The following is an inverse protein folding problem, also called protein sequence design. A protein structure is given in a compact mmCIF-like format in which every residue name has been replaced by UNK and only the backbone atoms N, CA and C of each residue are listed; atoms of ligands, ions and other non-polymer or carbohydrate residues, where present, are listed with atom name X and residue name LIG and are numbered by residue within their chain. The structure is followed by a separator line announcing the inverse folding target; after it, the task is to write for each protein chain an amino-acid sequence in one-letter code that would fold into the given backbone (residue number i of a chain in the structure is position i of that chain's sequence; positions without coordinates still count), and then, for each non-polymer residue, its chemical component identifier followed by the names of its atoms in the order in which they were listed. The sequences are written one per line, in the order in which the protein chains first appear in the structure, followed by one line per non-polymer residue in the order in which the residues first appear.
data_IF_797055347445
#
_entry.id   IF_797055347445
#
_cell.length_a   1.000
_cell.length_b   1.000
_cell.length_c   1.000
_cell.angle_alpha   90.00
_cell.angle_beta   90.00
_cell.angle_gamma   90.00
#
_symmetry.space_group_name_H-M   'P 1'
#
loop_
_entity.id
_entity.type
_entity.pdbx_description
1 polymer ?
#
# COMPACT_ATOMS: atom_id res chain seq x y z
N UNK A 1 34.11 -64.99 126.51
CA UNK A 1 34.44 -64.43 125.54
C UNK A 1 33.20 -65.14 124.32
N UNK A 2 32.52 -64.04 124.07
CA UNK A 2 31.03 -64.58 122.43
C UNK A 2 32.25 -64.95 121.49
N UNK A 3 31.93 -65.95 121.19
CA UNK A 3 32.55 -66.95 119.87
C UNK A 3 32.24 -65.69 118.33
N UNK A 4 33.06 -65.82 117.58
CA UNK A 4 33.02 -65.12 116.31
C UNK A 4 31.97 -65.15 115.60
N UNK A 5 30.80 -66.18 116.01
CA UNK A 5 29.35 -66.44 115.26
C UNK A 5 28.74 -65.85 115.85
N UNK A 6 28.49 -65.24 117.26
CA UNK A 6 27.75 -64.29 118.14
C UNK A 6 27.97 -62.86 117.81
N UNK A 7 28.77 -62.33 117.30
CA UNK A 7 29.15 -60.66 116.73
C UNK A 7 27.85 -60.53 115.49
N UNK A 8 27.06 -59.64 115.62
CA UNK A 8 26.54 -58.96 114.82
C UNK A 8 27.07 -58.40 113.76
N UNK A 9 26.74 -58.67 112.34
CA UNK A 9 27.64 -58.37 111.51
C UNK A 9 27.40 -56.79 110.72
N UNK A 10 28.49 -56.16 111.08
CA UNK A 10 28.45 -54.77 110.75
C UNK A 10 28.11 -54.45 109.04
N UNK A 11 26.92 -54.22 108.79
CA UNK A 11 26.11 -53.40 107.44
C UNK A 11 27.11 -52.50 107.14
N UNK A 12 28.20 -52.57 105.91
CA UNK A 12 28.49 -51.78 105.30
C UNK A 12 27.72 -51.14 104.77
N UNK A 13 27.55 -49.45 105.07
CA UNK A 13 26.89 -48.70 103.87
C UNK A 13 27.29 -48.27 102.80
N UNK A 14 26.79 -48.72 101.41
CA UNK A 14 27.46 -48.74 99.82
C UNK A 14 27.24 -47.05 99.87
N UNK A 15 28.41 -45.98 100.26
CA UNK A 15 28.49 -44.76 99.71
C UNK A 15 28.41 -44.52 98.56
N UNK A 16 28.87 -45.48 97.30
CA UNK A 16 29.04 -44.66 95.92
C UNK A 16 27.94 -45.09 95.65
N UNK A 17 27.28 -44.19 94.11
CA UNK A 17 26.20 -45.08 93.55
C UNK A 17 27.28 -45.27 92.13
N UNK A 18 27.13 -46.37 91.29
CA UNK A 18 27.77 -46.31 89.93
C UNK A 18 26.79 -45.20 89.35
N UNK A 19 27.90 -44.21 89.00
CA UNK A 19 27.16 -42.88 88.05
C UNK A 19 27.46 -43.51 86.18
N UNK A 20 25.57 -43.48 86.32
CA UNK A 20 25.33 -43.77 84.78
C UNK A 20 26.03 -43.43 83.78
N UNK A 21 26.65 -43.68 82.70
CA UNK A 21 27.05 -43.24 81.36
C UNK A 21 26.61 -42.07 80.90
N UNK A 22 26.46 -41.49 80.60
CA UNK A 22 25.50 -40.27 79.75
C UNK A 22 26.35 -39.61 78.78
N UNK A 23 26.19 -40.22 77.04
CA UNK A 23 27.04 -39.74 76.35
C UNK A 23 26.89 -38.26 76.17
N UNK A 24 25.80 -37.69 76.35
CA UNK A 24 25.59 -36.32 75.84
C UNK A 24 25.48 -35.04 77.05
N UNK A 25 26.54 -35.75 78.23
CA UNK A 25 27.25 -34.87 79.02
C UNK A 25 27.81 -33.44 78.84
N UNK A 26 27.03 -32.29 78.63
CA UNK A 26 27.91 -31.26 78.56
C UNK A 26 29.21 -30.88 78.80
N UNK A 27 28.76 -31.33 80.11
CA UNK A 27 30.20 -31.11 81.42
C UNK A 27 31.47 -31.75 80.51
N UNK A 28 31.68 -32.87 80.31
CA UNK A 28 32.68 -33.72 79.55
C UNK A 28 33.05 -33.22 77.68
N UNK A 29 31.36 -33.22 77.26
CA UNK A 29 31.42 -33.46 75.59
C UNK A 29 31.89 -31.89 75.30
N UNK A 30 31.30 -30.36 75.70
CA UNK A 30 31.20 -29.41 75.42
C UNK A 30 29.49 -29.46 75.11
N UNK A 31 29.46 -28.31 74.12
CA UNK A 31 28.08 -27.39 73.44
C UNK A 31 28.25 -28.56 72.37
N UNK A 32 27.06 -28.88 71.93
CA UNK A 32 26.87 -29.84 70.82
C UNK A 32 27.15 -29.29 69.31
N UNK A 33 28.06 -29.18 68.53
CA UNK A 33 28.24 -29.01 67.65
C UNK A 33 27.66 -29.86 66.05
N UNK A 34 26.57 -30.01 66.35
CA UNK A 34 25.79 -30.87 65.11
C UNK A 34 24.32 -30.24 65.61
N UNK A 35 24.05 -29.12 66.83
CA UNK A 35 22.51 -28.49 67.48
C UNK A 35 21.82 -28.51 66.20
N UNK A 36 22.76 -27.60 65.15
CA UNK A 36 21.48 -27.12 63.97
C UNK A 36 21.48 -28.12 63.06
N UNK A 37 21.85 -29.56 63.13
CA UNK A 37 21.86 -30.44 61.68
C UNK A 37 20.62 -31.69 62.51
N UNK A 38 19.56 -30.75 61.03
CA UNK A 38 18.14 -32.12 61.10
C UNK A 38 18.40 -33.21 61.22
N UNK A 39 17.76 -34.26 61.92
CA UNK A 39 17.92 -35.53 62.28
C UNK A 39 17.28 -35.95 60.85
N UNK A 40 18.33 -37.33 59.96
CA UNK A 40 17.63 -37.84 59.10
C UNK A 40 16.29 -38.51 58.48
N UNK A 41 15.52 -38.76 59.41
CA UNK A 41 13.84 -38.91 59.37
C UNK A 41 13.26 -37.55 59.02
N UNK A 42 13.68 -36.69 59.19
CA UNK A 42 12.60 -35.39 59.50
C UNK A 42 13.45 -35.07 58.21
N UNK A 43 14.60 -35.17 57.51
CA UNK A 43 15.02 -34.66 56.20
C UNK A 43 14.47 -35.51 54.74
N UNK A 44 13.95 -36.90 55.29
CA UNK A 44 13.33 -38.10 54.71
C UNK A 44 11.60 -37.40 54.99
N UNK A 45 11.06 -36.68 55.49
CA UNK A 45 9.53 -36.46 55.66
C UNK A 45 9.87 -35.13 55.16
N UNK A 46 10.49 -34.12 55.45
CA UNK A 46 10.25 -32.87 54.30
C UNK A 46 10.86 -33.16 52.92
N UNK A 47 11.44 -34.18 52.70
CA UNK A 47 11.22 -34.28 51.19
C UNK A 47 10.49 -35.08 50.44
N UNK A 48 9.63 -35.75 51.31
CA UNK A 48 8.19 -36.64 50.72
C UNK A 48 7.16 -35.63 51.08
N UNK A 49 6.90 -34.68 51.90
CA UNK A 49 6.19 -33.76 51.99
C UNK A 49 6.17 -32.22 50.82
N UNK A 50 7.49 -32.41 50.67
CA UNK A 50 7.90 -31.32 49.54
C UNK A 50 7.45 -31.92 47.92
N UNK A 51 7.47 -33.23 47.51
CA UNK A 51 6.75 -33.99 46.86
C UNK A 51 5.38 -34.08 46.52
N UNK A 52 4.72 -34.38 47.99
CA UNK A 52 3.15 -34.33 47.86
C UNK A 52 2.70 -32.55 48.23
N UNK A 53 2.97 -31.73 48.09
CA UNK A 53 2.42 -30.41 47.79
C UNK A 53 3.06 -30.25 46.52
N UNK A 54 3.90 -30.28 45.57
CA UNK A 54 4.36 -30.33 43.87
C UNK A 54 3.25 -31.51 42.90
N UNK A 55 2.76 -32.44 44.14
CA UNK A 55 1.87 -33.37 43.33
C UNK A 55 0.47 -32.70 43.30
N UNK A 56 0.21 -32.07 44.54
CA UNK A 56 -1.33 -31.70 44.60
C UNK A 56 -1.14 -30.54 43.64
N UNK A 57 0.42 -29.14 43.56
CA UNK A 57 -0.17 -28.22 42.80
C UNK A 57 0.18 -28.73 41.50
N UNK A 58 0.35 -29.42 40.80
CA UNK A 58 0.47 -29.84 39.31
C UNK A 58 -0.68 -30.41 39.19
N UNK A 59 -1.24 -31.13 40.01
CA UNK A 59 -2.82 -31.94 39.57
C UNK A 59 -3.58 -30.39 38.85
N UNK A 60 -3.68 -29.55 40.04
CA UNK A 60 -4.19 -28.12 39.92
C UNK A 60 -3.62 -27.27 38.51
N UNK A 61 -3.03 -27.32 38.48
CA UNK A 61 -2.19 -26.58 37.21
C UNK A 61 -2.62 -27.12 36.39
N UNK A 62 -2.62 -28.34 36.11
CA UNK A 62 -3.06 -29.38 34.87
C UNK A 62 -4.92 -28.74 34.81
N UNK A 63 -5.44 -28.65 35.73
CA UNK A 63 -6.86 -28.48 35.42
C UNK A 63 -7.10 -26.85 35.08
N UNK A 64 -6.35 -25.90 35.66
CA UNK A 64 -5.90 -24.54 35.25
C UNK A 64 -5.43 -24.30 33.80
N UNK A 65 -4.71 -24.83 33.39
CA UNK A 65 -4.03 -24.57 32.15
C UNK A 65 -5.02 -25.24 30.64
N UNK A 66 -5.68 -26.37 31.31
CA UNK A 66 -6.29 -26.82 30.06
C UNK A 66 -8.07 -25.79 30.18
N UNK A 67 -8.49 -25.05 30.85
CA UNK A 67 -9.54 -24.22 31.44
C UNK A 67 -8.89 -22.97 30.53
N UNK A 68 -7.80 -22.51 30.79
CA UNK A 68 -7.34 -21.09 30.49
C UNK A 68 -6.90 -21.32 28.65
N UNK A 69 -6.33 -21.97 28.71
CA UNK A 69 -6.40 -22.56 26.90
C UNK A 69 -7.49 -22.35 26.33
N UNK A 70 -9.15 -23.05 27.01
CA UNK A 70 -9.81 -23.37 25.97
C UNK A 70 -10.38 -21.73 26.44
N UNK A 71 -10.45 -20.86 27.34
CA UNK A 71 -10.88 -19.89 27.18
C UNK A 71 -10.37 -18.52 26.31
N UNK A 72 -8.85 -18.83 26.17
CA UNK A 72 -7.77 -18.16 25.51
C UNK A 72 -8.65 -18.63 23.67
N UNK A 73 -8.67 -19.97 23.72
CA UNK A 73 -9.29 -20.36 22.10
C UNK A 73 -10.31 -19.80 21.72
N UNK A 74 -11.47 -19.80 22.14
CA UNK A 74 -12.87 -19.10 22.61
C UNK A 74 -12.89 -17.93 22.23
N UNK A 75 -12.07 -16.68 23.28
CA UNK A 75 -12.08 -15.65 23.06
C UNK A 75 -11.23 -14.87 21.85
N UNK A 76 -10.42 -15.73 21.42
CA UNK A 76 -9.83 -15.24 19.65
C UNK A 76 -10.54 -15.76 18.61
N UNK A 77 -11.24 -16.74 18.97
CA UNK A 77 -12.88 -17.21 17.92
C UNK A 77 -13.33 -16.06 17.92
N UNK A 78 -13.89 -14.98 18.67
CA UNK A 78 -14.96 -14.21 18.48
C UNK A 78 -14.54 -12.80 18.00
N UNK A 79 -12.47 -12.90 17.35
CA UNK A 79 -12.78 -11.73 16.68
C UNK A 79 -12.66 -10.18 16.99
N UNK A 80 -13.01 -10.57 18.12
CA UNK A 80 -13.20 -8.98 18.91
C UNK A 80 -12.32 -8.00 18.77
N UNK A 81 -10.95 -7.46 18.03
CA UNK A 81 -10.27 -7.10 17.51
C UNK A 81 -11.34 -6.13 16.17
N UNK A 82 -12.39 -6.68 15.37
CA UNK A 82 -12.91 -6.03 14.38
C UNK A 82 -13.71 -5.06 15.00
N UNK A 83 -14.16 -5.12 16.40
CA UNK A 83 -15.20 -4.52 16.92
C UNK A 83 -14.50 -3.45 18.32
N UNK A 84 -14.45 -2.45 17.76
CA UNK A 84 -14.00 -1.32 19.25
C UNK A 84 -15.10 -1.32 20.24
N UNK A 85 -14.59 -2.09 21.07
CA UNK A 85 -15.35 -1.97 22.29
C UNK A 85 -14.47 -0.90 23.59
N UNK A 86 -13.19 -0.12 22.98
CA UNK A 86 -12.72 1.01 23.82
C UNK A 86 -13.21 1.84 24.03
N UNK A 87 -14.11 2.82 24.95
CA UNK A 87 -14.80 3.43 25.00
C UNK A 87 -14.12 4.62 25.37
N UNK A 88 -13.06 4.69 24.93
CA UNK A 88 -11.99 5.86 25.22
C UNK A 88 -12.00 6.81 24.29
N UNK A 89 -12.74 7.86 24.99
CA UNK A 89 -13.08 9.42 24.55
C UNK A 89 -12.03 9.91 24.07
N UNK A 90 -10.61 9.37 23.27
CA UNK A 90 -10.09 9.89 22.33
C UNK A 90 -10.86 9.72 21.02
N UNK A 91 -10.59 11.08 20.41
CA UNK A 91 -10.77 11.60 19.27
C UNK A 91 -10.14 10.32 18.38
N UNK A 92 -11.01 9.55 17.86
CA UNK A 92 -10.88 8.58 16.79
C UNK A 92 -9.60 8.68 15.96
N UNK A 93 -8.38 8.92 15.72
CA UNK A 93 -7.48 9.45 14.93
C UNK A 93 -7.43 8.80 13.65
N UNK A 94 -7.48 10.24 12.59
CA UNK A 94 -7.54 9.54 11.06
C UNK A 94 -6.53 8.86 10.85
N UNK A 95 -6.48 8.02 9.72
CA UNK A 95 -5.17 7.06 9.43
C UNK A 95 -4.17 8.28 8.99
N UNK A 96 -2.82 7.81 9.30
CA UNK A 96 -1.89 8.57 8.98
C UNK A 96 -1.72 8.72 7.73
N UNK A 97 -2.04 7.80 6.90
CA UNK A 97 -2.07 7.93 5.15
C UNK A 97 -2.98 9.19 4.25
N UNK A 98 -3.83 9.46 4.94
CA UNK A 98 -4.82 10.30 5.01
C UNK A 98 -4.44 11.96 5.83
N UNK A 99 -3.88 12.02 6.54
CA UNK A 99 -3.39 12.60 7.25
C UNK A 99 -2.34 13.33 6.51
N UNK A 100 -1.17 12.58 6.18
CA UNK A 100 0.03 13.16 5.57
C UNK A 100 -0.80 13.64 4.36
N UNK A 101 -1.65 12.98 3.70
CA UNK A 101 -2.34 13.85 2.09
C UNK A 101 -2.78 14.99 2.17
N UNK A 102 -3.87 15.33 3.50
CA UNK A 102 -4.40 16.16 3.48
C UNK A 102 -3.37 17.37 4.04
N UNK A 103 -2.59 16.75 4.52
CA UNK A 103 -1.58 18.30 5.22
C UNK A 103 -0.68 18.51 4.25
N UNK A 104 -0.24 17.85 3.53
CA UNK A 104 0.69 18.15 1.67
C UNK A 104 -0.34 19.02 1.11
N UNK A 105 -2.05 18.76 0.95
CA UNK A 105 -2.73 19.34 -0.01
C UNK A 105 -2.94 20.60 0.77
N UNK A 106 -3.40 20.86 1.84
CA UNK A 106 -3.71 22.08 2.80
C UNK A 106 -2.41 23.09 2.85
N UNK A 107 -1.25 22.15 2.27
CA UNK A 107 -0.15 23.20 2.59
C UNK A 107 0.41 24.24 1.67
N UNK A 108 -1.00 23.64 0.29
CA UNK A 108 -0.80 24.33 -0.99
C UNK A 108 -1.93 24.65 -1.37
N UNK A 109 -2.87 25.93 -0.70
CA UNK A 109 -4.13 26.12 -1.01
C UNK A 109 -4.18 26.55 -2.19
N UNK A 110 -3.07 27.29 -3.13
CA UNK A 110 -3.26 27.73 -4.58
C UNK A 110 -2.95 26.57 -5.75
N UNK A 111 -2.85 25.19 -5.12
CA UNK A 111 -2.16 24.66 -5.93
C UNK A 111 -3.12 23.52 -6.59
N UNK A 112 -4.86 23.15 -6.27
CA UNK A 112 -5.71 23.22 -7.41
C UNK A 112 -6.31 24.05 -8.06
N UNK A 113 -6.39 25.60 -7.94
CA UNK A 113 -6.68 26.41 -8.77
C UNK A 113 -5.74 26.78 -9.46
N UNK A 114 -4.05 26.45 -9.24
CA UNK A 114 -3.59 26.43 -10.22
C UNK A 114 -3.06 25.22 -11.62
N UNK A 115 -3.60 24.27 -11.00
CA UNK A 115 -3.55 22.79 -11.97
C UNK A 115 -4.48 23.19 -12.93
N UNK A 116 -6.06 23.55 -12.26
CA UNK A 116 -6.82 23.81 -13.47
C UNK A 116 -6.68 24.93 -14.30
N UNK A 117 -5.58 25.97 -14.18
CA UNK A 117 -5.39 27.01 -14.67
C UNK A 117 -4.58 26.46 -16.15
N UNK A 118 -3.18 25.49 -15.61
CA UNK A 118 -2.28 23.90 -16.02
C UNK A 118 -3.21 23.57 -17.18
N UNK A 119 -4.32 23.00 -17.00
CA UNK A 119 -5.24 22.53 -17.49
C UNK A 119 -5.70 23.15 -18.98
N UNK A 120 -6.23 24.31 -18.59
CA UNK A 120 -7.10 25.32 -19.09
C UNK A 120 -5.75 25.55 -20.86
N UNK A 121 -4.61 25.92 -20.05
CA UNK A 121 -3.16 26.21 -20.90
C UNK A 121 -3.15 25.38 -21.77
N UNK A 122 -3.44 23.69 -21.18
CA UNK A 122 -2.84 22.90 -22.17
C UNK A 122 -3.79 22.49 -23.36
N UNK A 123 -5.03 22.40 -23.09
CA UNK A 123 -6.52 22.66 -23.84
C UNK A 123 -6.69 23.44 -24.96
N UNK A 124 -5.80 25.02 -24.19
CA UNK A 124 -5.98 26.27 -25.00
C UNK A 124 -4.52 25.59 -26.77
N UNK A 125 -3.50 25.04 -25.83
CA UNK A 125 -2.31 24.82 -26.85
C UNK A 125 -2.95 23.55 -27.61
N UNK A 126 -3.92 22.72 -27.36
CA UNK A 126 -4.12 21.96 -28.02
C UNK A 126 -4.70 22.48 -29.05
N UNK A 127 -6.22 23.45 -28.62
CA UNK A 127 -6.68 24.36 -30.19
C UNK A 127 -5.84 24.67 -30.69
N UNK A 128 -4.86 25.64 -30.42
CA UNK A 128 -4.01 26.47 -31.39
C UNK A 128 -2.93 25.40 -32.05
N UNK A 129 -2.83 24.42 -31.60
CA UNK A 129 -2.15 23.13 -32.35
C UNK A 129 -2.92 22.71 -33.63
N UNK A 130 -4.07 22.41 -33.61
CA UNK A 130 -4.88 22.12 -34.50
C UNK A 130 -5.22 23.03 -35.72
N UNK A 131 -4.98 24.27 -35.18
CA UNK A 131 -5.52 25.14 -36.40
C UNK A 131 -3.99 25.07 -36.95
N UNK A 132 -3.03 25.53 -36.03
CA UNK A 132 -1.52 25.69 -37.50
C UNK A 132 -1.49 24.69 -38.09
N UNK A 133 -1.55 23.09 -37.02
CA UNK A 133 -1.20 22.07 -38.63
C UNK A 133 -2.89 22.10 -39.65
N UNK A 134 -3.88 22.23 -39.28
CA UNK A 134 -4.50 22.73 -40.47
C UNK A 134 -4.61 23.64 -41.76
N UNK A 135 -3.92 24.84 -40.97
CA UNK A 135 -3.72 25.50 -42.13
C UNK A 135 -2.17 25.21 -42.75
N UNK A 136 -1.57 24.45 -42.26
CA UNK A 136 -0.49 23.96 -43.49
C UNK A 136 -0.92 22.53 -44.10
N UNK A 137 -1.48 21.94 -43.52
CA UNK A 137 -2.34 20.64 -44.05
C UNK A 137 -2.84 21.53 -45.73
N UNK A 138 -3.59 22.40 -45.36
CA UNK A 138 -4.49 23.17 -46.65
C UNK A 138 -3.89 24.03 -47.03
N UNK A 139 -2.57 24.71 -46.69
CA UNK A 139 -1.60 25.06 -47.83
C UNK A 139 -0.66 24.15 -48.63
N UNK A 140 -0.31 23.14 -48.25
CA UNK A 140 0.70 22.19 -48.67
C UNK A 140 -0.54 21.13 -49.75
N UNK A 141 -1.86 21.17 -49.65
CA UNK A 141 -2.98 20.42 -50.52
C UNK A 141 -3.00 21.21 -51.46
N UNK A 142 -3.58 22.77 -51.44
CA UNK A 142 -3.34 23.68 -52.57
C UNK A 142 -1.74 23.43 -53.26
N UNK A 143 -0.71 23.43 -52.71
CA UNK A 143 0.60 23.47 -54.11
C UNK A 143 0.04 22.08 -54.24
N UNK A 144 0.07 20.79 -53.74
CA UNK A 144 -0.16 19.56 -54.37
C UNK A 144 -1.43 19.77 -55.44
N UNK A 145 -2.45 20.24 -55.79
CA UNK A 145 -3.33 20.54 -56.54
C UNK A 145 -2.81 21.11 -57.52
N UNK A 146 -2.13 22.13 -57.66
CA UNK A 146 -1.35 23.10 -58.45
C UNK A 146 -0.33 22.08 -59.35
N UNK A 147 0.74 21.31 -58.46
CA UNK A 147 1.68 20.85 -58.88
C UNK A 147 1.37 19.83 -60.02
N UNK A 148 0.09 18.94 -59.48
CA UNK A 148 -0.39 17.82 -60.62
C UNK A 148 -1.44 18.29 -61.76
N UNK A 149 -1.76 19.44 -61.56
CA UNK A 149 -1.93 20.37 -62.88
C UNK A 149 -0.59 20.48 -63.93
N UNK A 150 0.48 21.22 -63.17
CA UNK A 150 1.38 22.35 -63.90
C UNK A 150 2.47 21.48 -64.05
N UNK A 151 3.20 19.91 -63.38
CA UNK A 151 4.03 19.67 -63.54
C UNK A 151 4.40 18.12 -63.69
N UNK A 152 3.73 16.81 -63.61
CA UNK A 152 3.89 15.70 -63.65
C UNK A 152 4.11 14.87 -62.84
N UNK A 153 5.07 15.42 -62.02
CA UNK A 153 6.37 14.99 -61.07
C UNK A 153 6.24 15.43 -59.77
N UNK A 154 5.62 14.45 -58.76
CA UNK A 154 6.18 14.32 -57.67
C UNK A 154 7.42 14.96 -56.94
N UNK A 155 7.16 15.86 -56.20
CA UNK A 155 8.85 16.26 -55.57
C UNK A 155 9.03 15.41 -54.18
N UNK A 156 10.16 15.03 -54.34
CA UNK A 156 10.72 14.34 -53.14
C UNK A 156 10.61 14.81 -52.01
N UNK A 157 10.60 15.84 -51.42
CA UNK A 157 11.17 17.08 -50.29
C UNK A 157 9.59 17.82 -50.14
N UNK A 158 8.86 17.80 -51.33
CA UNK A 158 7.23 17.88 -51.10
C UNK A 158 6.52 16.28 -49.97
N UNK A 159 6.70 15.35 -50.59
CA UNK A 159 6.40 14.19 -49.96
C UNK A 159 7.08 13.71 -48.60
N UNK A 160 8.40 14.51 -48.28
CA UNK A 160 8.56 14.18 -47.17
C UNK A 160 8.31 15.14 -45.91
N UNK A 161 7.94 16.60 -46.54
CA UNK A 161 7.30 17.40 -45.54
C UNK A 161 6.14 16.82 -45.35
N UNK A 162 5.07 16.52 -46.59
CA UNK A 162 4.12 15.92 -45.86
C UNK A 162 3.51 14.85 -45.03
N UNK A 163 4.83 14.13 -45.52
CA UNK A 163 5.15 12.36 -44.12
C UNK A 163 4.98 13.32 -42.70
N UNK A 164 5.81 14.14 -42.53
CA UNK A 164 6.36 14.96 -41.47
C UNK A 164 5.39 15.80 -41.09
N UNK A 165 4.55 16.24 -41.58
CA UNK A 165 3.24 16.74 -41.49
C UNK A 165 2.16 16.10 -40.74
N UNK A 166 2.20 15.13 -41.22
CA UNK A 166 0.91 13.73 -41.22
C UNK A 166 1.54 13.07 -39.96
N UNK A 167 2.65 13.12 -39.63
CA UNK A 167 3.47 12.19 -38.15
C UNK A 167 3.11 13.34 -36.82
N UNK A 168 3.29 14.34 -37.13
CA UNK A 168 3.53 15.84 -35.91
C UNK A 168 1.96 15.84 -35.91
N UNK A 169 0.74 15.77 -36.87
CA UNK A 169 -0.61 15.81 -36.45
C UNK A 169 -1.10 14.25 -36.08
N UNK A 170 -0.62 13.06 -36.31
CA UNK A 170 -0.84 11.89 -35.33
C UNK A 170 -0.21 12.04 -33.76
N UNK A 171 1.18 12.51 -33.46
CA UNK A 171 1.33 12.85 -32.49
C UNK A 171 0.62 13.71 -31.26
N UNK A 172 -0.08 15.24 -32.25
CA UNK A 172 -0.77 15.82 -31.58
C UNK A 172 -2.04 15.02 -31.20
N UNK A 173 -2.79 14.52 -32.41
CA UNK A 173 -3.97 13.93 -31.59
C UNK A 173 -4.16 12.78 -30.82
N UNK A 174 -3.20 12.28 -30.47
CA UNK A 174 -2.64 11.33 -29.29
C UNK A 174 -2.67 11.99 -28.25
N UNK A 175 -1.42 13.09 -28.20
CA UNK A 175 -1.74 14.32 -26.98
C UNK A 175 -3.23 14.72 -26.82
N UNK A 176 -3.71 14.86 -27.47
CA UNK A 176 -4.69 15.42 -27.38
C UNK A 176 -5.62 14.58 -26.59
N UNK A 177 -6.16 13.52 -26.56
CA UNK A 177 -6.94 12.45 -26.51
C UNK A 177 -6.44 12.08 -24.80
N UNK A 178 -5.21 12.18 -24.65
CA UNK A 178 -4.81 11.99 -23.74
C UNK A 178 -5.04 13.41 -22.27
N UNK A 179 -4.86 14.54 -22.98
CA UNK A 179 -5.26 15.49 -22.15
C UNK A 179 -6.61 15.35 -22.01
N UNK A 180 -7.41 14.94 -22.72
CA UNK A 180 -9.04 14.80 -22.80
C UNK A 180 -9.28 13.59 -21.27
N UNK A 181 -8.63 12.71 -21.18
CA UNK A 181 -8.68 11.58 -20.67
C UNK A 181 -8.15 12.23 -19.06
N UNK A 182 -7.13 12.84 -19.00
CA UNK A 182 -6.70 13.52 -17.59
C UNK A 182 -7.76 14.56 -17.04
N UNK A 183 -8.32 15.43 -18.09
CA UNK A 183 -9.36 16.30 -17.54
C UNK A 183 -10.74 15.60 -16.84
N UNK A 184 -10.76 14.13 -17.87
CA UNK A 184 -12.29 13.39 -17.25
C UNK A 184 -11.46 12.74 -15.81
N UNK A 185 -10.37 12.35 -15.73
CA UNK A 185 -9.68 11.64 -14.12
C UNK A 185 -9.94 12.54 -13.36
N UNK A 186 -9.59 13.65 -13.34
CA UNK A 186 -9.46 14.70 -12.26
C UNK A 186 -10.94 15.43 -11.96
N UNK A 187 -11.80 15.07 -13.24
CA UNK A 187 -13.31 15.97 -12.87
C UNK A 187 -13.58 14.76 -11.74
N UNK A 188 -13.38 13.46 -12.31
CA UNK A 188 -14.04 12.40 -11.51
C UNK A 188 -14.24 12.37 -9.94
N UNK A 189 -12.41 13.03 -9.32
CA UNK A 189 -12.20 13.11 -8.45
C UNK A 189 -12.43 14.12 -7.85
N UNK A 190 -13.25 15.18 -8.18
CA UNK A 190 -13.20 16.62 -8.28
C UNK A 190 -13.76 16.64 -6.70
N UNK A 191 -15.12 15.91 -6.25
CA UNK A 191 -15.14 15.96 -4.95
C UNK A 191 -14.54 15.46 -4.02
N UNK A 192 -13.99 14.37 -4.13
CA UNK A 192 -13.46 14.08 -3.12
C UNK A 192 -11.88 15.36 -2.56
N UNK A 193 -11.55 15.68 -3.69
CA UNK A 193 -10.25 16.39 -3.49
C UNK A 193 -10.74 17.85 -2.80
N UNK A 194 -11.85 18.35 -3.25
CA UNK A 194 -12.49 19.49 -2.42
C UNK A 194 -12.38 19.18 -0.82
N UNK A 195 -12.95 17.93 -0.14
CA UNK A 195 -13.51 17.19 0.80
C UNK A 195 -11.51 16.97 1.46
N UNK A 196 -10.62 17.09 0.73
CA UNK A 196 -9.42 16.78 1.14
C UNK A 196 -9.22 18.30 1.72
N UNK A 197 -9.15 19.32 0.89
CA UNK A 197 -8.85 20.41 1.09
C UNK A 197 -9.24 20.90 2.05
N UNK A 198 -10.66 20.56 3.19
CA UNK A 198 -11.41 21.20 4.03
C UNK A 198 -10.42 21.21 5.09
N UNK A 199 -10.53 22.16 6.51
CA UNK A 199 -9.93 21.82 7.53
C UNK A 199 -10.07 20.51 8.21
N UNK A 200 -8.72 20.08 9.30
CA UNK A 200 -8.91 18.56 9.46
C UNK A 200 -9.65 18.19 10.16
N UNK A 201 -10.58 19.56 11.03
CA UNK A 201 -11.63 19.05 11.97
C UNK A 201 -12.84 18.81 11.28
N UNK A 202 -13.39 19.36 9.92
CA UNK A 202 -14.20 19.58 9.20
C UNK A 202 -14.34 17.86 8.67
N UNK A 203 -12.72 17.75 7.74
CA UNK A 203 -12.96 16.43 7.00
C UNK A 203 -13.05 15.52 8.03
N UNK A 204 -12.32 15.16 9.08
CA UNK A 204 -12.86 14.12 10.65
C UNK A 204 -14.40 14.14 10.67
N UNK A 205 -15.03 15.40 10.97
CA UNK A 205 -16.34 15.40 11.05
C UNK A 205 -17.11 15.07 9.72
N UNK A 206 -16.78 14.95 8.43
CA UNK A 206 -17.28 14.55 7.56
C UNK A 206 -17.36 12.90 7.88
N UNK A 207 -16.35 12.09 7.43
CA UNK A 207 -16.05 10.94 8.02
C UNK A 207 -16.82 10.68 9.09
N UNK A 208 -17.52 11.08 10.49
CA UNK A 208 -17.40 10.70 11.47
C UNK A 208 -18.99 10.55 11.80
N UNK A 209 -19.54 11.58 11.60
CA UNK A 209 -20.53 12.64 11.93
C UNK A 209 -22.17 11.46 11.90
N UNK A 210 -22.24 10.43 10.76
CA UNK A 210 -23.44 9.81 10.34
C UNK A 210 -22.86 8.62 10.56
N UNK A 211 -22.22 8.07 10.94
CA UNK A 211 -21.52 6.58 10.81
C UNK A 211 -20.55 5.76 12.18
N UNK A 212 -20.91 6.90 13.13
CA UNK A 212 -19.86 6.30 14.34
C UNK A 212 -21.02 5.35 15.14
N UNK A 213 -21.34 4.23 14.92
CA UNK A 213 -21.97 3.49 15.26
C UNK A 213 -21.01 2.24 16.54
N UNK A 214 -21.05 2.58 17.62
CA UNK A 214 -20.20 2.05 18.83
C UNK A 214 -21.54 0.90 19.75
N UNK A 215 -20.42 -0.73 19.90
CA UNK A 215 -20.85 -1.13 20.74
C UNK A 215 -21.87 -1.02 22.01
N UNK A 216 -21.60 0.32 22.62
CA UNK A 216 -22.20 0.70 23.93
C UNK A 216 -23.44 1.20 23.65
N UNK A 217 -23.53 1.85 22.15
CA UNK A 217 -25.16 2.21 21.81
C UNK A 217 -25.88 0.96 21.63
N UNK A 218 -25.88 -0.05 22.10
CA UNK A 218 -27.14 -1.33 21.51
C UNK A 218 -26.77 -2.12 23.11
N UNK A 219 -27.86 -2.78 23.61
CA UNK A 219 -28.41 -3.28 24.82
C UNK A 219 -27.77 -4.77 24.43
N UNK A 220 -27.34 -4.87 23.22
CA UNK A 220 -27.18 -6.35 23.16
C UNK A 220 -25.33 -6.20 23.37
N UNK A 221 -24.70 -4.90 22.90
CA UNK A 221 -23.20 -4.35 22.89
C UNK A 221 -23.17 -4.45 24.25
N UNK A 222 -23.77 -3.95 25.41
CA UNK A 222 -24.06 -3.69 26.86
C UNK A 222 -23.62 -5.22 26.95
N UNK A 223 -24.65 -5.80 26.42
CA UNK A 223 -24.39 -7.20 27.34
C UNK A 223 -23.56 -7.93 26.91
N UNK A 224 -22.91 -7.58 25.77
CA UNK A 224 -21.81 -8.40 25.57
C UNK A 224 -20.28 -8.02 25.83
N UNK A 225 -20.23 -6.46 26.13
CA UNK A 225 -19.22 -6.18 27.31
C UNK A 225 -19.15 -7.00 28.74
N UNK A 226 -20.58 -6.46 29.21
CA UNK A 226 -20.80 -6.94 30.49
C UNK A 226 -20.30 -9.02 30.22
N UNK A 227 -20.66 -9.47 29.22
CA UNK A 227 -19.86 -10.68 29.49
C UNK A 227 -18.51 -11.47 29.68
N UNK A 228 -18.10 -10.08 28.48
CA UNK A 228 -16.33 -10.05 28.28
C UNK A 228 -15.81 -9.84 29.28
N UNK A 229 -15.95 -8.75 30.74
CA UNK A 229 -15.74 -8.62 31.66
C UNK A 229 -15.90 -9.59 32.50
N UNK A 230 -17.23 -10.01 32.43
CA UNK A 230 -17.20 -11.50 33.72
C UNK A 230 -16.33 -12.38 32.94
N UNK A 231 -15.91 -12.68 31.96
CA UNK A 231 -15.05 -13.78 31.88
C UNK A 231 -13.41 -13.25 32.13
N UNK A 232 -12.78 -12.06 32.13
CA UNK A 232 -11.78 -11.68 32.21
C UNK A 232 -11.51 -10.83 33.93
N UNK A 233 -12.57 -10.93 34.33
CA UNK A 233 -12.66 -11.18 35.98
C UNK A 233 -12.40 -12.44 36.44
N UNK A 234 -13.09 -13.63 36.16
CA UNK A 234 -13.07 -15.11 35.91
C UNK A 234 -11.43 -15.47 36.30
N UNK A 235 -11.23 -14.81 35.06
CA UNK A 235 -9.41 -15.15 34.57
C UNK A 235 -8.73 -14.64 35.48
N UNK A 236 -8.53 -13.16 35.86
CA UNK A 236 -7.92 -12.24 37.11
C UNK A 236 -7.71 -12.89 38.14
N UNK A 237 -9.12 -13.14 38.75
CA UNK A 237 -9.86 -14.16 40.25
C UNK A 237 -8.75 -15.25 39.86
N UNK A 238 -8.76 -16.64 39.20
CA UNK A 238 -8.09 -17.70 38.92
C UNK A 238 -6.57 -17.51 39.01
N UNK A 239 -5.74 -16.13 38.74
CA UNK A 239 -4.59 -15.81 38.42
C UNK A 239 -4.04 -15.48 39.46
N UNK A 240 -4.72 -14.73 40.61
CA UNK A 240 -4.91 -14.15 41.73
C UNK A 240 -4.72 -15.36 42.92
N UNK A 241 -6.08 -16.65 42.73
CA UNK A 241 -6.15 -17.26 43.61
C UNK A 241 -4.72 -18.47 43.27
N UNK A 242 -4.43 -18.87 42.29
CA UNK A 242 -3.02 -19.46 42.11
C UNK A 242 -2.17 -19.19 42.69
N UNK A 243 -1.76 -17.08 42.62
CA UNK A 243 -0.64 -16.97 43.26
C UNK A 243 -0.57 -16.92 44.79
N UNK A 244 -1.95 -16.76 45.32
CA UNK A 244 -1.97 -17.16 47.08
C UNK A 244 -1.63 -18.27 46.96
N UNK A 245 -2.21 -19.57 46.23
CA UNK A 245 -1.96 -21.04 46.75
C UNK A 245 -0.27 -21.46 46.44
N UNK A 246 0.48 -20.93 45.42
CA UNK A 246 2.12 -20.90 45.81
C UNK A 246 2.11 -20.24 46.65
N UNK A 247 2.10 -19.19 47.22
CA UNK A 247 2.91 -18.13 48.52
C UNK A 247 2.29 -19.08 49.40
N UNK A 248 1.55 -19.91 49.67
CA UNK A 248 0.67 -20.60 51.13
C UNK A 248 1.77 -21.73 50.63
N UNK A 249 1.63 -22.32 49.44
CA UNK A 249 2.38 -23.67 49.65
C UNK A 249 3.99 -23.69 49.82
N UNK A 250 4.25 -22.07 49.35
CA UNK A 250 5.84 -22.33 49.33
C UNK A 250 6.14 -21.85 51.40
N UNK A 251 5.07 -21.12 51.67
CA UNK A 251 5.24 -21.09 53.10
C UNK A 251 5.19 -21.82 54.26
N UNK A 252 4.50 -23.34 53.55
CA UNK A 252 4.00 -24.30 54.48
C UNK A 252 5.51 -25.18 55.13
N UNK A 253 6.24 -24.72 55.92
CA UNK A 253 7.06 -25.57 56.62
C UNK A 253 6.82 -26.15 57.39
N UNK A 254 6.63 -27.73 57.73
CA UNK A 254 6.34 -28.81 58.70
C UNK A 254 7.73 -29.07 59.45
N UNK A 255 8.79 -28.63 59.36
CA UNK A 255 10.20 -28.86 60.09
C UNK A 255 9.99 -29.11 61.46
N UNK A 256 9.26 -27.52 62.59
CA UNK A 256 8.93 -28.29 63.75
C UNK A 256 7.87 -29.52 63.71
N UNK A 257 7.24 -29.36 62.75
CA UNK A 257 6.19 -31.01 63.47
C UNK A 257 6.49 -32.42 62.96
N UNK A 258 7.65 -32.39 62.49
CA UNK A 258 8.90 -33.64 62.11
C UNK A 258 9.20 -33.67 63.09
N UNK A 259 10.12 -32.58 63.71
CA UNK A 259 10.73 -32.74 65.20
C UNK A 259 10.32 -33.24 66.25
N UNK A 260 8.74 -32.86 65.99
CA UNK A 260 8.08 -33.38 67.68
C UNK A 260 7.37 -34.64 67.41
N UNK A 261 7.13 -35.09 66.05
CA UNK A 261 6.54 -36.53 65.78
C UNK A 261 7.53 -37.66 65.68
N UNK A 262 7.49 -38.09 66.93
CA UNK A 262 8.53 -39.82 66.81
C UNK A 262 8.48 -41.03 66.16
N UNK A 263 6.90 -40.51 64.99
CA UNK A 263 6.46 -41.37 63.72
C UNK A 263 7.41 -41.68 62.61
N UNK A 264 7.76 -43.20 62.23
CA UNK A 264 8.40 -42.64 60.85
C UNK A 264 7.16 -42.51 59.73
N UNK A 265 6.16 -42.98 59.40
CA UNK A 265 5.10 -42.96 58.35
C UNK A 265 4.59 -41.49 59.24
N UNK A 266 4.82 -40.23 59.02
CA UNK A 266 4.49 -38.90 59.01
C UNK A 266 3.17 -38.87 58.39
N UNK A 267 2.43 -40.01 57.22
CA UNK A 267 1.35 -39.46 56.56
C UNK A 267 0.10 -38.87 57.00
N UNK A 268 -0.52 -39.35 57.91
CA UNK A 268 -1.38 -38.08 58.62
C UNK A 268 -1.24 -36.92 58.54
N UNK A 269 0.14 -36.46 59.28
CA UNK A 269 0.59 -35.02 59.19
C UNK A 269 0.41 -34.24 57.68
N UNK A 270 0.71 -35.12 56.93
CA UNK A 270 0.81 -34.73 55.39
C UNK A 270 -0.56 -34.13 55.04
N UNK A 271 -1.16 -34.86 55.26
CA UNK A 271 -2.78 -34.84 54.68
C UNK A 271 -3.33 -33.66 55.56
N UNK A 272 -2.85 -33.71 56.52
CA UNK A 272 -3.64 -32.24 57.80
C UNK A 272 -3.19 -31.08 57.44
N UNK A 273 -1.75 -30.72 56.93
CA UNK A 273 -0.70 -29.93 56.67
C UNK A 273 -1.38 -29.59 55.25
N UNK A 274 -1.88 -30.58 54.33
CA UNK A 274 -2.44 -30.62 52.80
C UNK A 274 -3.70 -29.55 53.04
N UNK A 275 -4.47 -30.18 53.94
CA UNK A 275 -5.80 -29.56 53.92
C UNK A 275 -6.44 -28.01 54.20
N UNK A 276 -5.36 -27.61 55.10
CA UNK A 276 -5.37 -26.19 54.54
C UNK A 276 -5.56 -25.18 53.35
N UNK A 277 -4.59 -26.17 52.63
CA UNK A 277 -4.68 -25.74 51.45
C UNK A 277 -6.05 -25.97 49.85
N UNK A 278 -6.91 -26.92 50.57
CA UNK A 278 -8.09 -27.21 50.39
C UNK A 278 -9.35 -26.18 49.91
N UNK A 279 -9.24 -25.51 50.78
CA UNK A 279 -10.19 -24.07 51.01
C UNK A 279 -9.93 -23.46 49.69
N UNK A 280 -8.65 -23.13 49.58
CA UNK A 280 -8.30 -22.12 48.23
C UNK A 280 -8.02 -23.11 46.77
N UNK A 281 -7.97 -24.22 46.95
CA UNK A 281 -8.47 -25.56 45.96
C UNK A 281 -9.64 -25.40 45.29
N UNK A 282 -10.14 -25.31 46.54
CA UNK A 282 -12.02 -25.22 46.21
C UNK A 282 -12.42 -24.21 45.37
N UNK A 283 -11.84 -23.01 45.86
CA UNK A 283 -12.55 -22.31 45.31
C UNK A 283 -12.40 -21.43 44.02
N UNK A 284 -10.84 -22.21 43.65
CA UNK A 284 -10.32 -22.36 42.12
C UNK A 284 -11.08 -23.78 41.63
N UNK A 285 -11.33 -24.52 41.60
CA UNK A 285 -12.25 -25.59 41.49
C UNK A 285 -13.85 -24.72 41.17
N UNK A 286 -13.97 -24.37 41.80
CA UNK A 286 -15.46 -23.71 41.92
C UNK A 286 -15.33 -22.23 40.39
N UNK A 287 -14.38 -22.02 40.29
CA UNK A 287 -14.09 -20.53 39.20
C UNK A 287 -13.85 -21.30 37.99
N UNK A 288 -13.03 -22.96 37.94
CA UNK A 288 -13.18 -23.20 36.60
C UNK A 288 -14.69 -23.82 36.54
N UNK A 289 -15.09 -24.22 37.10
CA UNK A 289 -16.69 -24.88 37.05
C UNK A 289 -17.80 -23.66 36.46
N UNK A 290 -17.37 -22.53 37.21
CA UNK A 290 -18.26 -21.13 36.50
C UNK A 290 -17.89 -20.82 34.95
N UNK A 291 -16.78 -21.02 34.33
CA UNK A 291 -16.64 -20.71 33.12
C UNK A 291 -17.39 -21.44 32.12
N UNK A 292 -18.07 -22.84 32.28
CA UNK A 292 -18.47 -23.11 31.14
C UNK A 292 -19.96 -21.91 31.12
N UNK A 293 -20.71 -21.65 32.17
CA UNK A 293 -21.67 -21.18 31.73
C UNK A 293 -21.37 -19.51 31.88
N UNK A 294 -20.20 -18.96 31.87
CA UNK A 294 -19.90 -17.85 31.23
C UNK A 294 -19.97 -18.07 30.01
N UNK A 295 -19.29 -18.80 29.37
CA UNK A 295 -19.09 -19.20 28.10
C UNK A 295 -20.27 -19.33 27.41
N UNK A 296 -21.29 -19.77 27.98
CA UNK A 296 -22.62 -20.32 27.30
C UNK A 296 -23.07 -18.79 27.29
N UNK A 297 -23.21 -17.85 28.25
CA UNK A 297 -23.93 -16.67 28.03
C UNK A 297 -22.83 -15.46 27.16
N UNK A 298 -21.96 -16.03 27.22
CA UNK A 298 -21.21 -15.10 26.10
C UNK A 298 -21.53 -15.52 24.71
N UNK A 299 -21.77 -16.80 24.93
CA UNK A 299 -21.89 -17.28 23.22
C UNK A 299 -23.45 -16.46 23.11
N UNK A 300 -24.35 -16.43 23.68
CA UNK A 300 -26.03 -16.05 23.93
C UNK A 300 -25.89 -14.51 23.51
N UNK A 301 -24.92 -13.52 24.04
CA UNK A 301 -24.86 -12.67 24.23
C UNK A 301 -24.34 -12.50 22.95
N UNK A 302 -23.13 -13.06 22.20
CA UNK A 302 -22.36 -12.80 21.06
C UNK A 302 -23.37 -12.92 19.84
N UNK A 303 -24.35 -14.11 20.37
CA UNK A 303 -25.00 -13.94 18.87
C UNK A 303 -26.27 -13.21 18.68
N UNK A 304 -26.86 -12.83 19.85
CA UNK A 304 -27.93 -11.76 19.48
C UNK A 304 -26.89 -10.34 19.28
N UNK A 305 -25.51 -10.00 19.36
CA UNK A 305 -24.83 -8.68 19.00
C UNK A 305 -24.81 -8.97 17.18
N UNK A 306 -24.94 -10.31 16.77
CA UNK A 306 -24.71 -10.29 15.33
C UNK A 306 -24.89 -9.50 14.25
N UNK A 307 -26.07 -9.17 13.92
CA UNK A 307 -26.88 -8.08 13.40
C UNK A 307 -26.15 -6.63 13.64
N UNK A 308 -26.19 -6.23 14.84
CA UNK A 308 -25.38 -5.09 14.94
C UNK A 308 -24.43 -5.33 15.04
N UNK A 309 -23.34 -6.41 15.21
CA UNK A 309 -21.91 -6.54 14.77
C UNK A 309 -21.88 -6.17 13.29
N UNK A 310 -22.72 -6.77 12.53
CA UNK A 310 -22.18 -6.38 11.03
C UNK A 310 -22.34 -5.08 10.93
N UNK A 311 -23.11 -4.45 11.12
CA UNK A 311 -23.68 -2.85 10.99
C UNK A 311 -22.37 -2.32 11.32
N UNK A 312 -21.94 -2.61 12.22
CA UNK A 312 -20.47 -1.66 12.97
C UNK A 312 -19.65 -1.76 11.68
N UNK A 313 -19.16 -3.42 11.38
CA UNK A 313 -18.28 -3.90 10.46
C UNK A 313 -18.01 -2.78 9.03
N UNK A 314 -19.92 -2.76 8.21
CA UNK A 314 -20.31 -2.20 7.14
C UNK A 314 -19.68 -1.01 7.25
N UNK A 315 -20.05 -0.25 8.13
CA UNK A 315 -19.78 1.29 8.62
C UNK A 315 -18.45 1.57 9.01
N UNK A 316 -17.99 0.32 9.26
CA UNK A 316 -16.41 0.68 9.61
C UNK A 316 -15.85 0.62 8.09
N UNK A 317 -16.28 -0.29 7.06
CA UNK A 317 -15.58 -0.69 5.85
C UNK A 317 -16.20 0.64 5.06
N UNK A 318 -17.10 0.82 5.07
CA UNK A 318 -17.11 2.16 4.14
C UNK A 318 -16.99 3.57 5.06
N UNK A 319 -16.12 3.74 6.14
CA UNK A 319 -15.21 4.65 6.68
C UNK A 319 -13.89 4.42 5.74
N UNK A 320 -13.55 2.91 5.72
CA UNK A 320 -12.20 2.99 5.27
C UNK A 320 -12.33 3.05 3.51
N UNK A 321 -13.26 2.82 2.93
CA UNK A 321 -13.88 3.12 1.49
C UNK A 321 -13.33 4.44 1.06
N UNK A 322 -14.00 5.54 2.00
CA UNK A 322 -14.18 6.47 1.63
C UNK A 322 -12.51 7.15 1.90
N UNK A 323 -11.78 6.46 3.34
CA UNK A 323 -10.84 7.21 3.00
C UNK A 323 -9.36 6.57 1.80
N UNK A 324 -9.71 5.52 1.38
CA UNK A 324 -9.33 5.23 0.39
C UNK A 324 -9.60 5.84 -0.70
N UNK A 325 -10.56 6.49 -0.96
CA UNK A 325 -11.21 7.03 -2.04
C UNK A 325 -10.84 8.58 -2.24
N UNK A 326 -10.50 9.28 -0.74
CA UNK A 326 -10.04 10.54 -0.73
C UNK A 326 -8.40 10.48 -0.97
N UNK A 327 -7.86 9.12 -0.83
CA UNK A 327 -6.16 8.59 -0.97
C UNK A 327 -6.10 8.39 -2.22
N UNK A 328 -6.73 8.08 -2.29
CA UNK A 328 -6.73 7.97 -4.32
C UNK A 328 -6.89 9.13 -5.31
N UNK A 329 -7.87 9.71 -4.80
CA UNK A 329 -7.89 11.57 -5.22
C UNK A 329 -7.12 12.15 -5.44
N UNK A 330 -6.09 12.16 -4.45
CA UNK A 330 -4.62 13.05 -4.41
C UNK A 330 -3.95 12.38 -4.85
N UNK A 331 -3.55 11.09 -5.03
CA UNK A 331 -2.48 10.63 -5.74
C UNK A 331 -2.82 10.52 -7.28
N UNK A 332 -4.51 10.55 -7.87
CA UNK A 332 -4.30 11.44 -8.90
C UNK A 332 -4.25 12.28 -9.46
N UNK A 333 -4.43 13.68 -8.45
CA UNK A 333 -4.01 15.18 -8.57
C UNK A 333 -2.43 14.96 -8.83
N UNK A 334 -1.95 14.16 -7.94
CA UNK A 334 -0.63 14.56 -8.08
C UNK A 334 -0.10 14.29 -9.41
N UNK A 335 -0.63 12.78 -10.11
CA UNK A 335 -0.05 12.37 -11.14
C UNK A 335 -0.57 13.24 -12.50
N UNK A 336 -1.81 13.64 -12.33
CA UNK A 336 -2.68 14.66 -13.56
C UNK A 336 -1.68 16.02 -13.25
N UNK A 337 -1.67 16.48 -12.37
CA UNK A 337 -0.46 17.74 -11.96
C UNK A 337 1.16 17.62 -12.71
N UNK A 338 1.33 16.16 -12.65
CA UNK A 338 3.18 16.35 -13.20
C UNK A 338 2.93 15.84 -14.74
N UNK A 339 1.91 15.32 -15.05
CA UNK A 339 1.50 15.00 -16.18
C UNK A 339 0.60 15.98 -17.43
N UNK A 340 0.16 17.00 -16.56
CA UNK A 340 -0.22 18.55 -17.42
C UNK A 340 0.91 19.07 -17.34
N UNK A 341 1.83 19.26 -16.69
CA UNK A 341 3.43 19.99 -16.66
C UNK A 341 4.20 18.95 -18.23
N UNK A 342 4.19 18.08 -18.32
CA UNK A 342 4.99 17.64 -19.36
C UNK A 342 4.00 17.87 -20.54
N UNK A 343 2.88 18.08 -20.84
CA UNK A 343 2.03 18.37 -21.92
C UNK A 343 2.01 19.70 -22.21
N UNK A 344 2.20 20.65 -21.06
CA UNK A 344 3.03 22.05 -21.75
C UNK A 344 4.42 21.85 -22.17
N UNK A 345 4.94 20.94 -21.83
CA UNK A 345 6.57 20.65 -22.26
C UNK A 345 6.19 20.64 -23.42
N UNK A 346 5.27 19.30 -23.78
CA UNK A 346 5.41 18.94 -25.27
C UNK A 346 4.67 19.79 -26.07
N UNK A 347 3.41 20.58 -25.96
CA UNK A 347 3.05 21.74 -26.96
C UNK A 347 3.77 22.94 -27.07
N UNK A 348 5.11 23.05 -26.26
CA UNK A 348 6.05 24.19 -26.29
C UNK A 348 6.89 23.51 -27.45
N UNK A 349 7.63 22.11 -27.83
CA UNK A 349 8.15 21.29 -28.94
C UNK A 349 7.31 21.26 -29.49
N UNK A 350 6.03 20.80 -29.78
CA UNK A 350 5.05 21.07 -31.28
C UNK A 350 5.28 22.45 -31.66
N UNK A 351 5.18 23.32 -30.87
CA UNK A 351 4.83 24.52 -31.78
C UNK A 351 5.92 24.90 -32.21
N UNK A 352 7.36 24.73 -31.56
CA UNK A 352 8.64 24.78 -32.35
C UNK A 352 8.75 23.70 -33.96
N UNK A 353 8.50 22.40 -33.38
CA UNK A 353 8.25 22.03 -35.08
C UNK A 353 7.22 22.16 -36.31
N UNK A 354 6.43 22.87 -35.28
CA UNK A 354 5.38 23.25 -36.36
C UNK A 354 5.61 24.53 -36.88
N UNK A 355 6.34 25.44 -36.34
CA UNK A 355 7.32 26.63 -36.89
C UNK A 355 7.86 25.95 -38.18
N UNK A 356 8.89 25.73 -37.67
CA UNK A 356 9.64 25.19 -39.03
C UNK A 356 9.30 24.34 -39.98
N UNK A 357 8.24 23.26 -39.66
CA UNK A 357 7.44 23.06 -40.84
C UNK A 357 7.06 23.81 -41.70
N UNK A 358 6.37 25.03 -40.76
CA UNK A 358 5.66 26.27 -41.67
C UNK A 358 6.72 26.96 -42.58
N UNK A 359 7.92 27.09 -42.03
CA UNK A 359 8.96 27.63 -42.72
C UNK A 359 9.51 26.93 -43.84
N UNK A 360 9.19 25.43 -43.88
CA UNK A 360 9.99 24.76 -45.20
C UNK A 360 8.57 25.01 -45.83
N UNK A 361 7.07 24.70 -45.70
CA UNK A 361 6.07 25.21 -46.50
C UNK A 361 6.61 25.65 -47.32
N UNK A 362 6.48 27.44 -46.74
CA UNK A 362 6.61 28.40 -47.29
C UNK A 362 7.73 28.36 -48.19
N UNK A 363 8.86 27.63 -47.94
CA UNK A 363 10.00 27.70 -48.78
C UNK A 363 9.69 26.81 -50.05
N UNK A 364 8.90 25.89 -50.00
CA UNK A 364 8.00 25.20 -50.99
C UNK A 364 7.19 26.09 -51.97
N UNK A 365 6.61 26.74 -51.36
CA UNK A 365 5.37 27.82 -51.57
C UNK A 365 6.34 28.89 -53.02
N UNK A 366 7.11 29.32 -52.33
CA UNK A 366 7.92 30.19 -53.33
C UNK A 366 8.74 29.95 -54.46
N UNK A 367 9.49 28.25 -53.83
CA UNK A 367 9.97 27.25 -55.23
C UNK A 367 8.99 27.16 -56.10
N UNK A 368 7.94 26.78 -55.75
CA UNK A 368 6.71 26.47 -56.62
C UNK A 368 6.46 27.58 -57.54
N UNK A 369 5.95 29.02 -56.74
CA UNK A 369 6.09 30.01 -57.35
C UNK A 369 6.36 30.14 -58.51
N UNK A 370 8.09 30.59 -58.22
CA UNK A 370 8.93 30.86 -59.09
C UNK A 370 9.46 29.50 -60.59
N UNK A 371 9.12 28.39 -60.12
CA UNK A 371 9.20 27.61 -61.28
C UNK A 371 8.01 27.48 -62.51
N UNK A 372 6.55 27.85 -61.58
CA UNK A 372 5.51 28.45 -62.67
C UNK A 372 6.26 29.45 -63.26
N UNK A 373 6.16 31.00 -62.73
CA UNK A 373 6.85 32.01 -63.26
C UNK A 373 7.63 31.87 -64.74
N UNK A 374 8.74 30.97 -64.42
CA UNK A 374 9.98 30.41 -65.83
C UNK A 374 9.25 29.59 -66.37
N UNK A 375 8.37 28.82 -66.16
CA UNK A 375 7.77 27.67 -67.06
C UNK A 375 6.81 29.03 -68.13
N UNK A 376 5.92 29.92 -67.61
CA UNK A 376 4.93 30.77 -68.09
C UNK A 376 5.77 31.68 -69.29
N UNK A 377 6.77 32.55 -68.84
CA UNK A 377 8.15 33.13 -69.40
C UNK A 377 8.46 32.30 -70.48
N UNK A 378 9.01 31.04 -70.45
CA UNK A 378 9.45 30.12 -71.47
C UNK A 378 8.41 29.60 -72.10
N UNK A 379 6.96 29.49 -71.72
CA UNK A 379 6.54 29.50 -72.78
C UNK A 379 5.77 30.73 -74.19
N UNK A 380 5.80 31.77 -73.12
CA UNK A 380 5.77 33.36 -73.84
C UNK A 380 6.98 33.03 -74.86
N UNK A 381 8.47 33.03 -74.63
CA UNK A 381 9.72 32.92 -75.55
C UNK A 381 9.05 31.79 -76.18
N UNK A 382 8.85 30.78 -76.59
CA UNK A 382 8.91 29.58 -77.17
C UNK A 382 7.71 30.13 -78.07
N UNK A 383 6.45 30.96 -77.53
CA UNK A 383 5.67 31.17 -78.31
C UNK A 383 5.97 31.91 -79.30
N UNK A 384 6.82 33.18 -78.73
CA UNK A 384 7.53 34.44 -79.74
C UNK A 384 8.70 34.03 -81.22
N UNK A 385 9.42 32.66 -80.58
CA UNK A 385 10.05 32.08 -81.13
C UNK A 385 9.19 31.43 -82.74
N UNK A 386 8.30 30.67 -82.13
CA UNK A 386 7.25 30.15 -83.18
C UNK A 386 6.62 30.74 -83.76
N UNK A 387 6.30 32.09 -83.48
CA UNK A 387 5.75 33.03 -84.02
C UNK A 387 6.86 33.56 -85.06
N UNK A 388 8.37 33.70 -84.73
CA UNK A 388 9.10 34.27 -85.65
C UNK A 388 9.01 33.03 -86.71
N UNK A 389 9.52 32.15 -86.65
CA UNK A 389 9.45 30.47 -86.89
C UNK A 389 8.66 30.74 -88.70
N UNK A 390 7.47 30.87 -88.36
CA UNK A 390 5.95 31.17 -89.09
C UNK A 390 6.03 32.28 -90.11
N UNK A 391 6.99 33.47 -89.40
CA UNK A 391 7.25 34.41 -90.49
C UNK A 391 8.54 34.13 -91.75
N UNK A 392 9.41 33.24 -91.20
CA UNK A 392 10.37 32.75 -92.50
C UNK A 392 9.55 31.66 -93.10
N UNK A 393 8.75 30.74 -93.11
CA UNK A 393 7.76 29.82 -93.60
C UNK A 393 6.68 30.27 -94.87
N UNK A 394 6.01 31.52 -94.49
CA UNK A 394 4.96 32.46 -95.41
C UNK A 394 6.27 33.52 -96.29
N UNK A 395 7.37 33.70 -96.12
CA UNK A 395 8.05 34.34 -96.85
C UNK A 395 8.58 33.23 -98.37
N UNK A 396 8.32 32.22 -98.09
CA UNK A 396 9.11 30.93 -98.71
C UNK A 396 7.84 30.53 -99.79
N UNK A 397 6.50 30.61 -99.24
CA UNK A 397 5.12 30.52 -100.12
C UNK A 397 5.17 31.30 -101.22
N UNK A 398 5.77 32.38 -101.68
CA UNK A 398 5.50 33.51 -103.02
C UNK A 398 5.67 33.39 -104.09
N UNK A 399 7.10 32.30 -104.41
CA UNK A 399 7.82 31.83 -105.68
C UNK A 399 7.80 29.97 -105.86
N UNK A 400 6.59 30.11 -106.16
CA UNK A 400 6.90 28.99 -107.79
C UNK A 400 4.88 29.10 -107.74
N UNK A 401 4.28 28.86 -109.11
CA UNK A 401 3.52 28.23 -109.64
C UNK A 401 4.13 27.64 -110.77
N UNK A 402 3.63 26.41 -111.01
CA UNK A 402 2.60 25.78 -112.25
C UNK A 402 3.45 24.30 -112.13
N UNK A 403 2.36 23.18 -112.00
CA UNK A 403 2.18 22.36 -113.32
C UNK A 403 2.05 20.66 -112.42
N UNK A 404 1.11 20.33 -112.23
CA UNK A 404 0.68 19.10 -112.24
C UNK A 404 1.62 17.69 -112.27
N UNK A 405 1.37 16.93 -111.07
CA UNK A 405 0.33 15.58 -111.77
C UNK A 405 0.69 14.71 -110.70
N UNK A 406 -1.12 14.18 -109.97
CA UNK A 406 -1.17 12.50 -109.29
C UNK A 406 -0.74 11.65 -108.47
N UNK A 407 -1.16 11.76 -107.88
CA UNK A 407 -1.69 9.88 -107.14
C UNK A 407 -0.51 8.96 -106.33
N UNK A 408 -1.03 9.18 -104.69
CA UNK A 408 -1.35 7.79 -103.83
C UNK A 408 0.36 7.57 -103.17
N UNK A 409 -0.16 7.15 -102.04
CA UNK A 409 0.98 6.25 -101.06
C UNK A 409 0.96 6.27 -99.91
N UNK A 410 0.69 5.13 -98.82
CA UNK A 410 0.25 5.38 -97.43
C UNK A 410 1.88 5.53 -96.86
N UNK A 411 1.91 5.86 -95.36
CA UNK A 411 2.72 5.11 -94.31
C UNK A 411 3.42 5.70 -94.12
N UNK A 412 3.43 5.89 -92.26
CA UNK A 412 4.86 5.56 -91.93
C UNK A 412 5.57 6.55 -90.97
N UNK A 413 5.55 6.95 -89.91
CA UNK A 413 6.55 8.04 -89.25
C UNK A 413 7.00 6.65 -88.45
N UNK A 414 8.61 6.77 -88.41
CA UNK A 414 9.45 6.23 -87.63
C UNK A 414 10.65 7.25 -87.73
N UNK A 415 11.36 7.96 -86.98
CA UNK A 415 12.86 7.94 -86.18
C UNK A 415 13.12 9.40 -85.58
N UNK A 416 13.65 8.73 -84.06
CA UNK A 416 14.14 9.18 -83.49
C UNK A 416 14.88 10.00 -83.67
N UNK A 417 15.32 11.48 -82.65
CA UNK A 417 16.00 12.18 -82.59
C UNK A 417 16.09 12.76 -81.43
N UNK A 418 16.93 12.19 -80.33
CA UNK A 418 17.53 12.81 -78.85
C UNK A 418 17.76 14.18 -79.50
N UNK A 419 17.73 15.09 -78.37
CA UNK A 419 18.32 16.38 -77.75
C UNK A 419 18.47 15.95 -76.53
N UNK A 420 19.06 15.91 -75.84
CA UNK A 420 19.13 15.77 -74.33
C UNK A 420 19.68 17.44 -74.62
N UNK A 421 19.08 18.34 -73.87
CA UNK A 421 19.90 19.43 -72.96
C UNK A 421 19.37 19.45 -71.36
N UNK A 422 20.13 19.66 -70.36
CA UNK A 422 20.21 19.47 -69.17
C UNK A 422 20.00 20.93 -68.33
N UNK A 423 18.96 20.88 -67.76
CA UNK A 423 18.40 21.56 -66.66
C UNK A 423 17.96 20.73 -65.39
N UNK A 424 18.83 19.77 -64.81
CA UNK A 424 18.46 18.82 -63.98
C UNK A 424 19.12 19.23 -62.76
N UNK A 425 20.15 20.31 -62.41
CA UNK A 425 20.84 20.25 -61.23
C UNK A 425 21.41 21.61 -60.55
N UNK A 426 19.85 22.50 -60.38
CA UNK A 426 19.54 23.40 -59.65
C UNK A 426 18.99 22.75 -57.78
N UNK A 427 17.71 22.10 -58.09
CA UNK A 427 16.66 21.62 -57.14
C UNK A 427 17.45 20.68 -56.31
N UNK A 428 18.24 19.81 -56.56
CA UNK A 428 18.84 18.26 -55.34
C UNK A 428 20.06 19.55 -55.01
N UNK A 429 20.61 20.35 -55.22
CA UNK A 429 21.31 21.40 -53.99
C UNK A 429 20.72 22.25 -53.06
N UNK A 430 19.56 22.23 -53.18
CA UNK A 430 19.00 23.08 -52.20
C UNK A 430 18.12 22.01 -50.87
N UNK A 431 18.00 21.39 -51.34
CA UNK A 431 17.60 20.17 -50.72
C UNK A 431 18.37 19.02 -49.62
N UNK A 432 20.17 19.33 -50.12
CA UNK A 432 20.66 18.71 -49.16
C UNK A 432 21.27 19.50 -48.29
N UNK A 433 21.11 20.66 -48.43
CA UNK A 433 21.44 21.75 -47.50
C UNK A 433 20.42 21.78 -46.09
N UNK A 434 18.95 21.36 -46.69
CA UNK A 434 18.05 21.32 -45.39
C UNK A 434 17.97 19.87 -44.91
N UNK A 435 18.51 18.95 -45.54
CA UNK A 435 18.70 17.95 -45.02
C UNK A 435 19.75 17.69 -43.58
N UNK A 436 20.41 18.36 -44.51
CA UNK A 436 21.68 18.38 -43.32
C UNK A 436 21.82 18.62 -41.76
N UNK A 437 21.03 19.54 -41.57
CA UNK A 437 20.54 20.33 -40.03
C UNK A 437 19.68 19.67 -39.28
N UNK A 438 19.10 18.54 -39.73
CA UNK A 438 17.96 17.76 -39.28
C UNK A 438 18.47 16.34 -38.39
N UNK A 439 19.46 16.27 -38.78
CA UNK A 439 20.55 14.90 -38.16
C UNK A 439 21.48 14.66 -36.80
N UNK A 440 20.98 15.68 -36.10
CA UNK A 440 21.68 16.04 -34.64
C UNK A 440 20.42 16.74 -33.99
N UNK A 441 19.55 15.71 -33.70
CA UNK A 441 18.58 15.68 -32.06
C UNK A 441 17.60 14.58 -32.22
#
# INVERSE_FOLDING_TARGET
MPKSEELAAIEGVNMVKAVGFDPTDKSISGPDLFAALLPGNVLKSLSVYSEEKAKFKRALLEEIEEKDKELEDYIKSLQLEEINFNDGSGMEELPEMLLERSAAFNSQPDAFPELLDKLHRVGDCAIEADHKICNLHNRLDAVNSLQLVTFERADEGFSAIMKELNRINDHHMKARANNAELQRALAAHSESLKILAMPLNELRKRLTDNTETKPADSTEGLLLKKMLDKANEMSTQRRTLLSKLNEDLQNDDITAKCLTEKNEDNWGLYENELKKHEETATLIRMNLAAQNNILAALTDANASFGDYRKKIIDVNKNRMDQVLALTAAYDVYVDVSQKTEEGLKFYSTLFSMIKGLGNAVEAIETAFEEEKEEKEKEMLRGLEEHANGMKWTTSAQNIKKDTDHISVGSENVSSDNKLEMGLSFSFSLFFEEIYRDFKFY
#
